data_IF_563324718020
#
_entry.id   IF_563324718020
#
_cell.length_a   1.000
_cell.length_b   1.000
_cell.length_c   1.000
_cell.angle_alpha   90.00
_cell.angle_beta   90.00
_cell.angle_gamma   90.00
#
_symmetry.space_group_name_H-M   'P 1'
#
loop_
_entity.id
_entity.type
_entity.pdbx_description
1 polymer ?
#
# COMPACT_ATOMS: atom_id res chain seq x y z
N UNK A 1 -19.79 10.70 20.67
CA UNK A 1 -18.51 10.68 20.61
C UNK A 1 -18.05 9.34 21.35
N UNK A 2 -17.18 8.45 21.26
CA UNK A 2 -16.54 7.38 21.37
C UNK A 2 -16.31 7.65 22.74
N UNK A 3 -16.04 6.83 24.36
CA UNK A 3 -15.84 6.96 25.44
C UNK A 3 -14.35 6.79 25.20
N UNK A 4 -13.45 7.35 26.26
CA UNK A 4 -12.11 7.13 26.26
C UNK A 4 -11.74 5.83 26.65
N UNK A 5 -12.47 4.91 27.16
CA UNK A 5 -12.40 3.38 27.56
C UNK A 5 -12.14 2.68 25.99
N UNK A 6 -13.54 2.75 25.03
CA UNK A 6 -13.31 2.05 24.27
C UNK A 6 -12.35 2.74 23.41
N UNK A 7 -11.60 3.89 23.30
CA UNK A 7 -10.58 4.10 22.67
C UNK A 7 -9.51 3.34 22.45
N UNK A 8 -9.40 3.54 23.83
CA UNK A 8 -8.21 2.54 24.45
C UNK A 8 -8.51 1.01 24.31
N UNK A 9 -9.61 0.39 24.53
CA UNK A 9 -9.91 -1.00 24.21
C UNK A 9 -9.29 -0.98 22.23
N UNK A 10 -9.87 -0.39 21.60
CA UNK A 10 -9.43 -0.57 20.03
C UNK A 10 -8.22 -0.16 19.84
N UNK A 11 -7.22 1.15 20.60
CA UNK A 11 -6.01 0.80 20.02
C UNK A 11 -5.16 -0.41 20.75
N UNK A 12 -5.59 -0.99 21.95
CA UNK A 12 -4.62 -1.77 22.32
C UNK A 12 -5.33 -3.44 21.34
N UNK A 13 -6.34 -3.40 20.85
CA UNK A 13 -6.36 -4.64 19.71
C UNK A 13 -5.46 -4.14 18.66
N UNK A 14 -5.90 -2.97 18.03
CA UNK A 14 -5.51 -2.48 16.47
C UNK A 14 -3.53 -2.34 16.65
N UNK A 15 -2.94 -1.78 17.61
CA UNK A 15 -2.04 -2.01 17.82
C UNK A 15 -0.93 -3.40 17.92
N UNK A 16 -2.07 -4.52 18.08
CA UNK A 16 -1.22 -6.08 18.07
C UNK A 16 -1.36 -6.34 16.60
N UNK A 17 -1.79 -5.72 15.62
CA UNK A 17 -2.21 -6.19 14.22
C UNK A 17 -1.32 -5.91 13.68
N UNK A 18 -0.64 -6.77 12.20
CA UNK A 18 0.36 -6.40 11.61
C UNK A 18 0.30 -5.48 10.47
N UNK A 19 0.75 -4.54 10.14
CA UNK A 19 0.39 -3.42 9.34
C UNK A 19 0.32 -2.03 9.86
N UNK A 20 0.05 -1.00 8.52
CA UNK A 20 -0.68 0.21 8.84
C UNK A 20 -2.34 -0.36 9.32
N UNK A 21 -2.61 0.19 10.53
CA UNK A 21 -4.19 0.04 10.51
C UNK A 21 -4.90 1.84 10.43
N UNK A 22 -5.98 2.16 9.83
CA UNK A 22 -6.73 2.94 9.73
C UNK A 22 -8.38 3.13 9.90
N UNK A 23 -8.86 3.41 10.64
CA UNK A 23 -10.32 3.39 10.87
C UNK A 23 -11.00 4.85 10.56
N UNK A 24 -11.89 4.76 9.09
CA UNK A 24 -12.67 5.89 8.90
C UNK A 24 -14.16 6.12 8.50
N UNK A 25 -14.47 6.78 9.08
CA UNK A 25 -16.01 7.16 8.82
C UNK A 25 -16.28 6.82 7.08
N UNK A 26 -17.53 5.89 7.14
CA UNK A 26 -17.82 5.50 5.64
C UNK A 26 -18.81 6.75 5.35
N UNK A 27 -18.54 7.80 5.45
CA UNK A 27 -19.65 8.70 5.20
C UNK A 27 -18.89 9.89 4.17
N UNK A 28 -19.47 10.84 3.25
CA UNK A 28 -18.08 11.66 2.40
C UNK A 28 -17.23 12.73 3.44
N UNK A 29 -17.17 12.90 4.29
CA UNK A 29 -16.35 13.09 5.63
C UNK A 29 -14.81 12.74 5.75
N UNK A 30 -14.91 10.93 5.32
CA UNK A 30 -14.07 10.43 5.35
C UNK A 30 -12.87 10.41 6.69
N UNK A 31 -13.77 11.39 8.14
CA UNK A 31 -12.90 11.19 8.60
C UNK A 31 -12.08 10.03 9.29
N UNK A 32 -10.81 10.59 9.50
CA UNK A 32 -9.88 8.93 10.90
C UNK A 32 -10.13 9.06 11.67
N UNK A 33 -11.16 7.95 12.40
CA UNK A 33 -11.47 7.96 13.55
C UNK A 33 -10.48 7.08 14.62
N UNK A 34 -9.48 6.37 14.01
CA UNK A 34 -8.28 6.33 14.53
C UNK A 34 -7.04 5.36 13.64
N UNK A 35 -5.82 5.78 13.83
CA UNK A 35 -4.57 5.09 13.58
C UNK A 35 -4.23 4.20 14.28
N UNK A 36 -3.66 2.97 14.06
CA UNK A 36 -2.56 2.55 14.88
C UNK A 36 -1.24 2.91 14.86
N UNK A 37 -0.68 2.14 15.78
CA UNK A 37 1.20 3.18 15.82
C UNK A 37 1.75 2.72 14.71
N UNK A 38 1.68 1.21 14.09
CA UNK A 38 2.55 1.11 13.25
C UNK A 38 1.90 1.93 11.53
N UNK A 39 0.87 2.42 11.94
CA UNK A 39 0.14 3.52 10.61
C UNK A 39 1.11 5.00 10.85
N UNK A 40 0.96 4.81 12.41
CA UNK A 40 1.90 6.41 12.51
C UNK A 40 3.32 6.35 12.37
N UNK A 41 3.82 5.61 12.36
CA UNK A 41 5.16 4.94 12.10
C UNK A 41 5.57 5.06 10.56
N UNK A 42 4.26 5.02 9.54
CA UNK A 42 4.53 4.95 8.10
C UNK A 42 4.79 6.25 8.10
N UNK A 43 3.99 7.75 8.77
CA UNK A 43 3.73 8.72 8.07
C UNK A 43 4.92 9.13 9.07
N UNK A 44 5.79 8.70 9.91
CA UNK A 44 6.77 9.31 10.84
C UNK A 44 6.17 10.15 11.80
N UNK A 45 5.28 10.22 12.17
CA UNK A 45 4.21 10.85 12.96
C UNK A 45 4.81 9.81 14.52
N UNK A 46 5.13 10.84 15.83
CA UNK A 46 5.39 10.33 17.00
C UNK A 46 3.97 10.06 17.69
N UNK A 47 3.17 10.71 17.49
CA UNK A 47 1.47 10.40 18.07
C UNK A 47 0.46 10.86 17.12
N UNK A 48 -0.76 10.80 17.90
CA UNK A 48 -1.80 11.00 16.63
C UNK A 48 -1.95 12.02 16.45
N UNK A 49 -1.72 13.10 17.40
CA UNK A 49 -1.89 14.75 17.12
C UNK A 49 -1.15 15.26 16.01
N UNK A 50 -0.04 14.90 15.92
CA UNK A 50 0.80 14.93 14.77
C UNK A 50 0.68 14.47 13.74
N UNK A 51 0.04 12.92 13.52
CA UNK A 51 -0.75 12.34 12.55
C UNK A 51 -1.64 13.24 12.06
N UNK A 52 -2.70 13.76 13.21
CA UNK A 52 -4.14 14.68 12.60
C UNK A 52 -3.53 16.16 12.42
N UNK A 53 -2.78 16.77 12.83
CA UNK A 53 -2.34 17.53 12.33
C UNK A 53 -1.61 17.52 10.44
N UNK A 54 -0.57 16.83 10.09
CA UNK A 54 -0.28 16.25 9.02
C UNK A 54 -1.45 16.09 7.90
N UNK A 55 -2.44 15.37 8.35
CA UNK A 55 -3.97 14.47 7.17
C UNK A 55 -5.05 15.34 7.35
N UNK A 56 -4.92 16.34 7.96
CA UNK A 56 -6.31 16.89 8.59
C UNK A 56 -7.07 16.21 9.21
N UNK A 57 -6.96 15.08 9.61
CA UNK A 57 -7.66 14.24 10.11
C UNK A 57 -8.61 12.95 9.37
N UNK A 58 -8.03 13.54 8.02
CA UNK A 58 -9.24 13.54 6.43
C UNK A 58 -8.41 11.95 6.24
N UNK A 59 -9.15 10.93 5.69
CA UNK A 59 -8.60 9.91 4.42
C UNK A 59 -7.89 10.84 3.05
N UNK A 60 -8.69 12.02 3.03
CA UNK A 60 -8.11 12.66 2.07
C UNK A 60 -6.79 13.26 2.00
N UNK A 61 -6.73 13.99 3.10
CA UNK A 61 -5.39 13.94 3.67
C UNK A 61 -4.07 13.15 4.03
N UNK A 62 -4.64 11.89 3.71
CA UNK A 62 -3.50 10.84 3.95
C UNK A 62 -2.34 10.54 2.78
N UNK A 63 -3.40 11.08 1.62
CA UNK A 63 -2.87 10.94 0.20
C UNK A 63 -2.58 12.11 -0.85
N UNK A 64 -1.63 12.04 -1.43
CA UNK A 64 -1.18 13.08 -2.30
C UNK A 64 -2.31 13.24 -3.48
N UNK A 65 -2.89 14.73 -3.40
CA UNK A 65 -4.37 15.34 -3.71
C UNK A 65 -4.62 15.02 -4.93
N UNK A 66 -3.30 14.59 -6.14
CA UNK A 66 -3.38 14.05 -7.56
C UNK A 66 -3.89 12.13 -7.29
N UNK A 67 -3.61 12.06 -6.35
CA UNK A 67 -3.69 10.12 -6.01
C UNK A 67 -4.87 9.82 -5.44
N UNK A 68 -5.51 10.96 -5.16
CA UNK A 68 -6.74 11.05 -4.29
C UNK A 68 -7.94 10.32 -5.16
N UNK A 69 -8.79 9.24 -4.59
CA UNK A 69 -9.83 8.62 -4.82
C UNK A 69 -10.85 8.32 -3.90
N UNK A 70 -11.94 8.56 -3.94
CA UNK A 70 -12.49 8.67 -2.48
C UNK A 70 -13.12 7.14 -2.12
N UNK A 71 -12.97 6.48 -0.72
CA UNK A 71 -12.83 4.97 -0.62
C UNK A 71 -14.25 3.90 -1.06
N UNK A 72 -15.22 4.73 -1.29
CA UNK A 72 -16.73 4.40 -1.99
C UNK A 72 -16.58 3.98 -3.10
N UNK A 73 -15.84 4.90 -3.85
CA UNK A 73 -15.10 4.82 -5.61
C UNK A 73 -14.33 3.74 -5.53
N UNK A 74 -12.94 3.49 -4.74
CA UNK A 74 -12.18 2.40 -4.50
C UNK A 74 -13.02 1.51 -4.09
N UNK A 75 -13.78 0.83 -4.10
CA UNK A 75 -14.06 -0.68 -3.69
C UNK A 75 -15.22 -0.41 -5.13
N UNK A 76 -15.81 1.00 -5.46
CA UNK A 76 -16.42 0.45 -6.83
C UNK A 76 -15.83 -0.21 -8.08
N UNK A 77 -14.65 0.50 -8.44
CA UNK A 77 -13.61 0.33 -9.67
C UNK A 77 -12.35 -0.99 -9.17
N UNK A 78 -11.90 -1.21 -7.82
CA UNK A 78 -11.09 -2.42 -7.60
C UNK A 78 -11.64 -3.32 -6.81
N UNK A 79 -13.09 -3.12 -6.29
CA UNK A 79 -13.83 -4.37 -5.74
C UNK A 79 -14.27 -5.03 -6.73
N UNK A 80 -14.53 -6.69 -6.34
CA UNK A 80 -15.70 -7.36 -7.05
C UNK A 80 -17.37 -6.74 -6.79
N UNK A 81 -17.89 -6.83 -7.94
CA UNK A 81 -19.45 -6.27 -7.84
C UNK A 81 -19.93 -5.99 -6.47
N UNK A 82 -20.14 -7.55 -5.71
CA UNK A 82 -20.69 -7.90 -4.61
C UNK A 82 -20.00 -7.46 -3.26
N UNK A 83 -18.47 -7.32 -3.47
CA UNK A 83 -17.74 -7.20 -2.57
C UNK A 83 -17.67 -5.94 -1.50
N UNK A 84 -17.49 -5.79 -0.28
CA UNK A 84 -17.44 -4.78 0.37
C UNK A 84 -15.73 -4.61 0.80
N UNK A 85 -15.03 -5.35 0.00
CA UNK A 85 -13.90 -4.52 0.12
C UNK A 85 -12.87 -4.52 -1.40
N UNK A 86 -11.70 -4.32 -1.24
CA UNK A 86 -10.92 -3.80 -2.46
C UNK A 86 -9.54 -4.14 -2.02
N UNK A 87 -8.55 -4.37 -3.04
CA UNK A 87 -7.30 -4.11 -2.85
C UNK A 87 -6.56 -3.19 -3.62
N UNK A 88 -5.78 -1.87 -3.29
CA UNK A 88 -4.82 -0.99 -4.01
C UNK A 88 -3.91 -1.07 -3.46
N UNK A 89 -3.33 0.11 -4.36
CA UNK A 89 -2.21 0.51 -3.83
C UNK A 89 -2.05 2.00 -3.08
N UNK A 90 -1.36 2.21 -1.71
CA UNK A 90 -1.99 3.31 -1.10
C UNK A 90 -0.68 4.09 -1.16
N UNK A 91 -0.98 5.43 -1.84
CA UNK A 91 0.48 6.42 -1.58
C UNK A 91 -0.05 7.50 -0.64
N UNK A 92 1.24 7.41 -0.12
CA UNK A 92 0.97 8.50 0.96
C UNK A 92 2.73 9.23 1.15
N UNK A 93 2.47 10.24 1.62
CA UNK A 93 4.07 10.87 2.04
C UNK A 93 3.96 11.22 3.65
N UNK A 94 5.47 11.00 3.83
CA UNK A 94 5.63 11.02 5.25
C UNK A 94 6.00 12.39 5.27
N UNK A 95 6.20 12.89 6.93
CA UNK A 95 6.00 14.10 7.26
C UNK A 95 7.56 15.03 6.88
N UNK A 96 8.22 13.78 6.69
CA UNK A 96 9.53 14.46 5.99
C UNK A 96 9.54 14.74 4.46
N UNK A 97 8.58 14.56 4.46
CA UNK A 97 7.78 14.71 2.62
C UNK A 97 8.29 13.77 1.96
N UNK A 98 8.98 12.46 2.08
CA UNK A 98 9.21 11.17 1.45
C UNK A 98 8.02 10.30 1.03
N UNK A 99 7.75 10.32 -0.43
CA UNK A 99 6.75 9.95 -1.21
C UNK A 99 6.96 8.05 -0.93
N UNK A 100 5.84 7.83 -0.50
CA UNK A 100 6.16 6.04 -0.29
C UNK A 100 4.84 5.27 -1.08
N UNK A 101 4.59 3.98 -1.48
CA UNK A 101 3.62 3.13 -1.52
C UNK A 101 3.37 1.94 -0.86
N UNK A 102 2.74 1.86 -0.33
CA UNK A 102 2.42 0.47 0.13
C UNK A 102 1.01 -0.23 -0.64
N UNK A 103 0.84 -2.18 -0.08
CA UNK A 103 -0.20 -2.36 -0.45
C UNK A 103 -1.71 -2.15 0.53
N UNK A 104 -2.93 -1.52 -0.03
CA UNK A 104 -3.70 -1.57 1.23
C UNK A 104 -5.20 -2.64 0.72
N UNK A 105 -5.56 -3.20 1.65
CA UNK A 105 -6.90 -3.92 1.59
C UNK A 105 -7.84 -2.46 2.63
N UNK A 106 -8.72 -2.75 1.49
CA UNK A 106 -9.72 -1.80 2.17
C UNK A 106 -11.01 -2.23 2.42
N UNK A 107 -11.57 -2.41 3.71
CA UNK A 107 -12.78 -3.53 4.09
C UNK A 107 -13.92 -2.70 4.53
N UNK A 108 -15.48 -2.45 3.84
CA UNK A 108 -16.66 -1.67 4.20
C UNK A 108 -16.79 -2.63 5.81
N UNK A 109 -16.81 -2.25 6.88
CA UNK A 109 -18.01 -2.72 7.64
C UNK A 109 -18.74 -1.88 8.20
N UNK A 110 -19.78 -2.56 9.74
CA UNK A 110 -20.50 -1.87 10.73
C UNK A 110 -19.62 -2.20 11.89
N UNK A 111 -19.50 -1.60 12.58
CA UNK A 111 -18.79 -2.24 14.10
C UNK A 111 -19.52 -0.97 15.36
N UNK A 112 -19.65 -2.00 16.25
CA UNK A 112 -20.56 -1.43 17.37
C UNK A 112 -19.47 -0.05 18.17
N UNK A 113 -20.98 0.65 18.49
CA UNK A 113 -19.97 2.19 18.90
C UNK A 113 -19.51 3.19 17.70
N UNK A 114 -18.98 2.88 16.73
CA UNK A 114 -18.39 3.65 15.10
C UNK A 114 -19.61 3.96 14.41
N UNK A 115 -20.19 2.83 13.92
CA UNK A 115 -21.57 2.86 12.91
C UNK A 115 -20.69 1.87 11.72
N UNK A 116 -20.83 3.14 10.55
CA UNK A 116 -20.15 2.18 8.99
C UNK A 116 -19.03 3.07 9.31
N UNK A 117 -17.88 2.07 9.05
CA UNK A 117 -16.91 2.86 8.77
C UNK A 117 -15.98 1.80 7.62
N UNK A 118 -14.96 2.73 6.99
CA UNK A 118 -13.98 1.79 6.58
C UNK A 118 -12.59 1.32 6.67
N UNK A 119 -11.92 -0.02 6.83
CA UNK A 119 -11.03 -0.55 7.37
C UNK A 119 -10.12 -0.27 6.47
N UNK A 120 -8.59 0.36 6.67
CA UNK A 120 -7.91 0.26 5.45
C UNK A 120 -6.67 -0.24 6.47
N UNK A 121 -6.11 -1.44 6.00
CA UNK A 121 -5.19 -2.02 6.23
C UNK A 121 -3.85 -1.48 5.50
N UNK A 122 -2.87 -1.03 5.70
CA UNK A 122 -1.57 -1.13 4.84
C UNK A 122 -0.38 -1.89 5.33
N UNK A 123 -0.19 -2.60 4.25
CA UNK A 123 1.62 -3.23 4.25
C UNK A 123 2.51 -2.48 3.93
N UNK A 124 3.13 -2.04 4.48
CA UNK A 124 4.75 -1.84 3.57
C UNK A 124 4.85 -2.46 2.23
N UNK A 125 5.07 -1.96 1.25
CA UNK A 125 5.74 -2.99 0.23
C UNK A 125 6.87 -3.33 0.45
N UNK A 126 7.35 -3.95 0.21
CA UNK A 126 9.24 -4.64 0.69
C UNK A 126 10.19 -3.86 -0.37
N UNK A 127 8.94 -3.36 -1.72
CA UNK A 127 9.35 -2.94 -3.18
C UNK A 127 9.40 -1.40 -2.91
N UNK A 128 8.87 -0.35 -1.93
CA UNK A 128 8.90 0.78 -2.04
C UNK A 128 10.58 1.23 -1.98
N UNK A 129 11.16 0.61 -2.79
CA UNK A 129 12.47 1.93 -2.95
C UNK A 129 12.17 3.13 -3.70
N UNK A 130 13.07 4.04 -3.27
CA UNK A 130 13.42 5.44 -4.14
C UNK A 130 14.12 5.21 -5.62
N UNK A 131 13.24 6.39 -5.89
CA UNK A 131 13.23 6.31 -7.75
C UNK A 131 14.26 6.05 -8.48
N UNK A 132 14.24 4.59 -8.70
CA UNK A 132 15.60 4.26 -9.60
C UNK A 132 14.59 3.26 -10.73
N UNK A 133 14.51 3.80 -11.69
CA UNK A 133 13.32 2.33 -12.90
C UNK A 133 14.02 1.08 -12.80
N UNK A 134 15.57 0.91 -12.28
CA UNK A 134 16.21 -0.15 -12.52
C UNK A 134 16.31 -0.77 -10.69
N UNK A 135 16.14 -2.52 -10.95
CA UNK A 135 17.20 -2.63 -9.37
C UNK A 135 18.77 -3.02 -9.61
N UNK A 136 19.00 -2.61 -8.28
CA UNK A 136 20.42 -2.26 -8.08
C UNK A 136 21.13 -3.35 -8.33
N UNK A 137 21.27 -4.77 -8.13
CA UNK A 137 21.38 -5.88 -8.29
C UNK A 137 21.99 -5.92 -9.87
N UNK A 138 20.78 -6.60 -10.48
CA UNK A 138 20.47 -6.85 -11.72
C UNK A 138 20.34 -5.41 -13.03
N UNK A 139 20.49 -4.26 -12.41
CA UNK A 139 20.28 -3.64 -13.42
C UNK A 139 19.12 -3.71 -14.42
N UNK A 140 18.16 -4.43 -13.91
CA UNK A 140 16.78 -4.98 -14.46
C UNK A 140 15.68 -4.00 -13.84
N UNK A 141 14.76 -3.77 -15.10
CA UNK A 141 13.22 -2.78 -14.25
C UNK A 141 12.70 -3.45 -13.13
N UNK A 142 13.29 -2.42 -12.17
CA UNK A 142 12.03 -3.25 -10.85
C UNK A 142 10.63 -3.01 -10.73
N UNK A 143 9.66 -4.29 -10.48
CA UNK A 143 8.65 -4.69 -10.61
C UNK A 143 7.61 -3.73 -10.86
N UNK A 144 7.83 -2.16 -10.31
CA UNK A 144 7.06 -1.29 -10.11
C UNK A 144 7.24 -0.25 -12.06
N UNK A 145 8.32 -0.32 -12.15
CA UNK A 145 8.91 -0.03 -13.59
C UNK A 145 8.40 -0.85 -14.85
N UNK A 146 8.96 -2.01 -14.74
CA UNK A 146 7.91 -3.39 -15.09
C UNK A 146 6.58 -3.23 -15.59
N UNK A 147 5.92 -3.00 -15.05
CA UNK A 147 4.11 -2.85 -15.23
C UNK A 147 4.08 -1.76 -15.48
N UNK A 148 4.40 -0.73 -15.22
CA UNK A 148 4.36 0.67 -15.53
C UNK A 148 4.40 0.08 -17.41
N UNK A 149 5.69 -0.09 -17.83
CA UNK A 149 6.21 -0.02 -19.27
C UNK A 149 5.24 -1.09 -19.89
N UNK A 150 5.08 -2.66 -19.36
CA UNK A 150 4.35 -3.28 -19.75
C UNK A 150 2.74 -2.88 -20.25
N UNK A 151 2.16 -2.38 -19.57
CA UNK A 151 0.71 -1.32 -19.47
C UNK A 151 1.23 -0.21 -20.82
N UNK A 152 2.06 0.64 -20.79
CA UNK A 152 2.47 1.67 -21.64
C UNK A 152 2.11 0.50 -22.98
N UNK A 153 3.10 -0.16 -22.99
CA UNK A 153 3.28 -1.07 -24.61
C UNK A 153 2.27 -1.87 -25.09
N UNK A 154 1.33 -2.32 -23.91
CA UNK A 154 0.24 -2.78 -24.17
C UNK A 154 -1.26 -1.88 -24.57
N UNK A 155 -1.11 -0.69 -23.81
CA UNK A 155 -2.04 0.50 -24.45
C UNK A 155 -1.55 1.08 -25.93
N UNK A 156 -0.17 1.33 -26.47
CA UNK A 156 0.16 1.77 -27.32
C UNK A 156 -0.26 0.63 -28.68
N UNK A 157 -0.25 -0.47 -28.54
CA UNK A 157 -0.58 -1.91 -29.35
C UNK A 157 -1.72 -1.98 -29.47
N UNK A 158 -2.88 -1.64 -28.64
CA UNK A 158 -4.80 -0.89 -28.92
C UNK A 158 -4.74 -0.30 -29.63
N UNK A 159 -4.06 0.87 -29.26
CA UNK A 159 -4.12 2.64 -30.26
C UNK A 159 -4.10 2.02 -31.71
N UNK A 160 -2.88 1.18 -32.08
CA UNK A 160 -1.91 0.83 -33.28
C UNK A 160 -2.93 -0.14 -34.17
N UNK A 161 -3.70 -1.30 -33.22
CA UNK A 161 -4.64 -1.65 -33.92
C UNK A 161 -4.26 -3.13 -33.54
N UNK A 162 -2.89 -3.29 -33.50
CA UNK A 162 -1.70 -4.42 -33.33
C UNK A 162 -2.19 -5.34 -32.46
N UNK A 163 -3.10 -6.32 -32.64
CA UNK A 163 -3.61 -7.28 -31.19
C UNK A 163 -2.48 -8.41 -31.29
N UNK A 164 -0.86 -7.96 -30.42
CA UNK A 164 0.24 -8.79 -29.67
C UNK A 164 -0.62 -9.90 -29.05
N UNK A 165 0.03 -11.36 -28.98
CA UNK A 165 -0.44 -12.50 -28.03
C UNK A 165 0.43 -12.12 -27.21
N UNK A 166 0.20 -11.27 -25.53
CA UNK A 166 1.58 -11.14 -24.74
C UNK A 166 1.54 -12.70 -23.58
N UNK A 167 2.67 -13.04 -23.29
CA UNK A 167 2.81 -14.12 -22.27
C UNK A 167 3.46 -13.46 -21.06
N UNK A 168 3.53 -13.69 -19.90
CA UNK A 168 3.87 -13.55 -18.68
C UNK A 168 4.86 -14.75 -18.29
N UNK A 169 6.23 -14.36 -18.08
CA UNK A 169 6.76 -16.03 -17.78
C UNK A 169 7.30 -15.76 -16.34
N UNK A 170 6.72 -16.05 -14.87
CA UNK A 170 7.55 -15.96 -13.93
C UNK A 170 8.34 -17.16 -13.26
N UNK A 171 9.09 -17.09 -12.99
CA UNK A 171 10.35 -17.47 -12.53
C UNK A 171 11.08 -17.71 -11.25
N UNK A 172 10.85 -18.33 -10.22
CA UNK A 172 12.01 -18.17 -8.95
C UNK A 172 12.92 -18.99 -8.62
N UNK A 173 14.51 -18.63 -8.05
CA UNK A 173 15.43 -19.76 -7.99
C UNK A 173 14.91 -20.30 -6.42
N UNK A 174 15.28 -21.82 -6.13
CA UNK A 174 15.04 -22.32 -5.18
C UNK A 174 16.10 -22.19 -4.75
N UNK A 175 15.75 -22.31 -3.14
CA UNK A 175 16.86 -22.40 -2.03
C UNK A 175 17.72 -21.32 -2.32
N UNK A 176 17.71 -20.39 -3.32
CA UNK A 176 18.45 -18.94 -3.08
C UNK A 176 18.96 -18.64 -1.90
N UNK A 177 18.19 -18.79 -0.50
CA UNK A 177 18.51 -17.99 0.69
C UNK A 177 19.59 -19.17 1.18
N UNK A 178 19.38 -20.41 0.63
CA UNK A 178 20.68 -21.52 1.37
C UNK A 178 21.65 -21.06 0.74
N UNK A 179 21.15 -20.44 -0.19
CA UNK A 179 22.69 -20.81 -1.09
C UNK A 179 23.35 -19.06 -0.50
N UNK A 180 23.07 -18.38 -0.60
CA UNK A 180 23.46 -17.11 0.29
C UNK A 180 23.87 -17.08 1.80
N UNK A 181 23.46 -17.97 2.33
CA UNK A 181 24.06 -18.96 3.86
C UNK A 181 25.23 -19.47 3.63
N UNK A 182 25.27 -20.24 2.25
CA UNK A 182 26.55 -20.99 2.28
C UNK A 182 27.32 -20.44 1.84
N UNK A 183 27.35 -19.49 0.62
CA UNK A 183 28.44 -18.73 0.00
C UNK A 183 28.38 -17.15 -0.04
N UNK A 184 27.91 -16.52 0.68
CA UNK A 184 27.46 -15.00 0.75
C UNK A 184 26.70 -14.36 0.38
N UNK A 185 26.30 -13.43 0.24
CA UNK A 185 25.14 -12.55 -0.29
C UNK A 185 25.90 -12.25 -1.90
N UNK A 186 27.16 -11.78 -1.50
CA UNK A 186 27.96 -11.15 -2.91
C UNK A 186 27.54 -12.52 -3.99
N UNK A 187 27.93 -13.70 -3.46
CA UNK A 187 28.04 -14.90 -4.76
C UNK A 187 26.72 -15.12 -5.07
N UNK A 188 25.84 -14.86 -4.67
CA UNK A 188 24.20 -14.91 -4.98
C UNK A 188 23.68 -13.70 -5.18
N UNK A 189 24.57 -12.22 -5.17
CA UNK A 189 24.35 -11.42 -6.45
C UNK A 189 24.38 -11.47 -7.45
N UNK A 190 25.64 -12.13 -7.68
CA UNK A 190 26.73 -12.19 -8.49
C UNK A 190 25.51 -13.58 -9.47
N UNK A 191 24.96 -14.48 -8.87
CA UNK A 191 23.72 -15.26 -9.59
C UNK A 191 22.90 -14.66 -10.12
N UNK A 192 22.45 -13.90 -9.19
CA UNK A 192 21.29 -13.14 -9.98
C UNK A 192 21.48 -12.47 -10.87
N UNK A 193 22.96 -11.51 -11.29
CA UNK A 193 23.35 -10.97 -12.27
C UNK A 193 23.61 -12.09 -13.69
N UNK A 194 23.60 -13.07 -13.60
CA UNK A 194 23.84 -14.21 -14.92
C UNK A 194 22.81 -15.40 -15.11
N UNK A 195 21.32 -14.48 -14.47
CA UNK A 195 20.50 -15.36 -14.39
C UNK A 195 18.88 -14.37 -15.18
#
# INVERSE_FOLDING_TARGET
MLDEKTIEELHSYYDRLPGGICLVKADDSEEILLANAELLNYYQCANWQEFKELTGGTYRGMVEASDYIPLKDIVRVKGQPEANYAYFQFPYRTREGHFNKGNALLIRTTQKGLGDIWSINVMKSKYSRAPGETENITGLLGGTAFYKRVNEHIQMEKIDGIGGLYCSVYFNLTNFKLYNSNYGTEQGDELLRQV
#
